data_IF_523677854409
#
_entry.id   IF_523677854409
#
_cell.length_a   1.000
_cell.length_b   1.000
_cell.length_c   1.000
_cell.angle_alpha   90.00
_cell.angle_beta   90.00
_cell.angle_gamma   90.00
#
_symmetry.space_group_name_H-M   'P 1'
#
loop_
_entity.id
_entity.type
_entity.pdbx_description
1 polymer ?
#
# COMPACT_ATOMS: atom_id res chain seq x y z
N UNK A 1 4.84 -1.05 -20.14
CA UNK A 1 5.83 -1.70 -19.28
C UNK A 1 6.86 -1.73 -20.35
N UNK A 2 7.99 -2.09 -20.84
CA UNK A 2 9.17 -2.21 -21.60
C UNK A 2 9.09 -3.87 -21.45
N UNK A 3 9.28 -4.71 -22.88
CA UNK A 3 9.33 -5.96 -23.25
C UNK A 3 10.86 -6.37 -22.89
N UNK A 4 10.64 -7.74 -22.89
CA UNK A 4 12.06 -8.49 -22.56
C UNK A 4 12.73 -8.12 -23.84
N UNK A 5 11.88 -8.56 -24.94
CA UNK A 5 12.55 -7.73 -26.18
C UNK A 5 13.51 -6.66 -26.24
N UNK A 6 12.46 -5.67 -26.32
CA UNK A 6 12.96 -4.22 -26.17
C UNK A 6 13.98 -3.86 -24.85
N UNK A 7 14.35 -4.31 -23.80
CA UNK A 7 15.13 -4.39 -23.07
C UNK A 7 16.41 -4.98 -23.69
N UNK A 8 16.44 -6.03 -24.02
CA UNK A 8 17.60 -7.00 -24.71
C UNK A 8 18.14 -6.11 -25.84
N UNK A 9 17.44 -5.69 -26.94
CA UNK A 9 17.24 -4.79 -28.18
C UNK A 9 18.36 -3.24 -27.16
N UNK A 10 17.67 -2.53 -26.27
CA UNK A 10 18.11 -1.54 -25.52
C UNK A 10 19.36 -1.73 -24.87
N UNK A 11 20.10 -2.98 -24.24
CA UNK A 11 21.44 -3.28 -23.87
C UNK A 11 22.16 -3.50 -24.95
N UNK A 12 21.63 -4.06 -25.87
CA UNK A 12 22.73 -4.37 -27.52
C UNK A 12 22.92 -3.14 -27.79
N UNK A 13 22.01 -2.19 -28.15
CA UNK A 13 22.50 -0.86 -28.88
C UNK A 13 23.07 -0.17 -27.73
N UNK A 14 22.93 0.08 -26.36
CA UNK A 14 24.18 0.93 -25.68
C UNK A 14 25.24 0.19 -25.39
N UNK A 15 25.20 -0.71 -25.62
CA UNK A 15 26.88 -1.42 -25.34
C UNK A 15 27.32 -1.11 -26.57
N UNK A 16 26.97 -1.17 -28.06
CA UNK A 16 27.49 -0.77 -29.43
C UNK A 16 27.68 0.44 -29.18
N UNK A 17 26.83 1.69 -28.59
CA UNK A 17 27.16 3.00 -28.31
C UNK A 17 28.42 3.17 -27.77
N UNK A 18 28.36 1.67 -26.74
CA UNK A 18 29.85 2.47 -25.49
C UNK A 18 30.84 2.03 -26.04
N UNK A 19 30.95 1.13 -27.26
CA UNK A 19 31.99 0.35 -27.74
C UNK A 19 32.50 1.20 -28.90
N UNK A 20 31.46 2.18 -29.04
CA UNK A 20 31.95 3.13 -31.05
C UNK A 20 32.43 4.65 -30.16
N UNK A 21 32.90 4.67 -28.36
CA UNK A 21 33.40 5.70 -27.91
C UNK A 21 32.10 6.57 -26.78
N UNK A 22 31.06 5.93 -27.26
CA UNK A 22 29.87 7.13 -26.18
C UNK A 22 30.13 6.83 -24.55
N UNK A 23 29.97 7.63 -23.97
CA UNK A 23 29.45 7.33 -22.17
C UNK A 23 28.08 6.59 -22.11
N UNK A 24 28.16 5.83 -21.46
CA UNK A 24 26.71 4.98 -20.60
C UNK A 24 25.87 5.80 -20.23
N UNK A 25 26.20 7.08 -19.58
CA UNK A 25 25.13 7.83 -19.59
C UNK A 25 24.41 8.33 -20.37
N UNK A 26 24.96 9.22 -21.59
CA UNK A 26 24.96 10.15 -22.76
C UNK A 26 24.20 8.52 -23.68
N UNK A 27 24.17 7.49 -23.94
CA UNK A 27 23.75 6.41 -24.28
C UNK A 27 22.61 5.73 -23.85
N UNK A 28 22.55 6.13 -22.55
CA UNK A 28 21.29 5.96 -21.86
C UNK A 28 19.96 6.54 -21.98
N UNK A 29 20.86 7.92 -22.19
CA UNK A 29 19.83 9.39 -21.76
C UNK A 29 18.99 9.08 -23.50
N UNK A 30 20.28 9.04 -24.57
CA UNK A 30 19.18 8.94 -25.81
C UNK A 30 18.50 7.89 -26.04
N UNK A 31 17.90 6.73 -25.57
CA UNK A 31 16.80 5.80 -24.65
C UNK A 31 15.84 5.96 -23.95
N UNK A 32 16.22 7.61 -23.30
CA UNK A 32 15.21 7.76 -22.47
C UNK A 32 15.36 7.11 -21.14
N UNK A 33 16.22 5.73 -21.06
CA UNK A 33 16.19 5.78 -20.03
C UNK A 33 17.78 5.89 -18.76
N UNK A 34 17.54 5.61 -17.39
CA UNK A 34 18.56 6.00 -17.22
C UNK A 34 19.81 4.48 -17.40
N UNK A 35 20.88 5.20 -16.40
CA UNK A 35 22.21 4.33 -16.58
C UNK A 35 21.77 3.31 -15.39
N UNK A 36 21.14 3.69 -14.01
CA UNK A 36 20.16 2.68 -12.85
C UNK A 36 19.34 1.68 -13.61
N UNK A 37 18.64 1.96 -14.48
CA UNK A 37 17.88 1.31 -15.65
C UNK A 37 18.56 -0.05 -15.98
N UNK A 38 19.52 0.36 -17.39
CA UNK A 38 20.64 -0.17 -18.11
C UNK A 38 21.05 -1.08 -17.25
N UNK A 39 22.09 -0.98 -15.83
CA UNK A 39 22.54 -1.55 -14.85
C UNK A 39 21.72 -2.65 -14.64
N UNK A 40 20.71 -2.65 -14.04
CA UNK A 40 19.56 -3.18 -13.75
C UNK A 40 19.09 -4.70 -14.60
N UNK A 41 18.52 -4.09 -16.10
CA UNK A 41 18.78 -5.27 -16.96
C UNK A 41 19.58 -5.94 -16.88
N UNK A 42 21.25 -5.60 -17.11
CA UNK A 42 22.40 -6.44 -16.96
C UNK A 42 21.98 -7.15 -16.03
N UNK A 43 21.69 -6.82 -14.71
CA UNK A 43 21.86 -7.66 -13.40
C UNK A 43 20.77 -8.91 -13.79
N UNK A 44 20.12 -8.36 -13.85
CA UNK A 44 18.76 -9.27 -14.25
C UNK A 44 19.10 -10.26 -15.07
N UNK A 45 19.18 -10.25 -15.98
CA UNK A 45 20.74 -11.00 -16.79
C UNK A 45 20.90 -12.04 -16.37
N UNK A 46 22.05 -11.30 -15.70
CA UNK A 46 22.97 -12.42 -14.94
C UNK A 46 22.53 -12.64 -14.05
N UNK A 47 21.42 -13.14 -13.12
CA UNK A 47 21.14 -13.38 -12.15
C UNK A 47 19.84 -14.34 -12.52
N UNK A 48 19.09 -14.13 -13.89
CA UNK A 48 18.06 -15.10 -14.03
C UNK A 48 18.16 -15.61 -15.34
N UNK A 49 19.18 -15.04 -16.26
CA UNK A 49 18.93 -15.76 -17.70
C UNK A 49 18.40 -14.95 -18.43
N UNK A 50 17.40 -13.73 -17.90
CA UNK A 50 16.01 -13.02 -18.86
C UNK A 50 15.89 -11.60 -18.38
N UNK A 51 15.29 -11.13 -19.76
CA UNK A 51 15.08 -9.71 -19.18
C UNK A 51 13.86 -9.32 -18.91
N UNK A 52 12.94 -10.70 -18.38
CA UNK A 52 11.88 -10.62 -18.06
C UNK A 52 11.28 -9.33 -17.34
N UNK A 53 10.69 -9.00 -17.02
CA UNK A 53 9.82 -7.91 -15.42
C UNK A 53 9.80 -8.91 -14.40
N UNK A 54 10.43 -9.30 -13.51
CA UNK A 54 10.21 -9.75 -12.69
C UNK A 54 8.65 -9.67 -11.48
N UNK A 55 8.03 -8.09 -11.83
CA UNK A 55 6.91 -7.90 -10.98
C UNK A 55 5.72 -8.76 -11.63
N UNK A 56 5.44 -9.10 -12.79
CA UNK A 56 4.29 -10.23 -12.71
C UNK A 56 4.07 -11.42 -11.99
N UNK A 57 5.66 -12.32 -11.95
CA UNK A 57 6.09 -13.20 -11.09
C UNK A 57 6.25 -13.29 -9.86
N UNK A 58 6.04 -11.95 -9.07
CA UNK A 58 6.65 -11.37 -8.15
C UNK A 58 5.57 -12.89 -6.73
N UNK A 59 5.92 -13.34 -6.11
CA UNK A 59 5.08 -14.33 -4.70
C UNK A 59 4.14 -13.12 -4.29
N UNK A 60 2.81 -12.78 -4.45
CA UNK A 60 2.01 -12.09 -3.45
C UNK A 60 1.36 -13.26 -2.41
N UNK A 61 1.59 -14.03 -2.35
CA UNK A 61 1.11 -14.73 -0.99
C UNK A 61 0.95 -14.42 0.33
N UNK A 62 -0.29 -14.76 0.47
CA UNK A 62 -0.75 -13.99 2.14
C UNK A 62 0.64 -14.19 3.12
N UNK A 63 0.41 -12.82 3.77
CA UNK A 63 1.45 -12.79 4.91
C UNK A 63 1.14 -13.28 5.79
N UNK A 64 2.15 -13.98 6.42
CA UNK A 64 2.11 -14.61 7.34
C UNK A 64 0.93 -13.99 8.70
N UNK A 65 1.15 -12.95 8.91
CA UNK A 65 0.32 -12.01 10.06
C UNK A 65 -1.12 -11.67 9.62
N UNK A 66 -1.84 -12.65 8.54
CA UNK A 66 -2.61 -12.08 8.10
C UNK A 66 -4.19 -12.74 9.25
N UNK A 67 -5.04 -11.94 9.29
CA UNK A 67 -5.36 -12.26 10.69
C UNK A 67 -6.46 -13.37 9.31
N UNK A 68 -7.17 -14.57 10.53
CA UNK A 68 -7.27 -15.92 9.64
C UNK A 68 -9.05 -15.25 9.72
N UNK A 69 -9.41 -15.64 8.33
CA UNK A 69 -11.07 -15.45 8.52
C UNK A 69 -12.09 -15.90 9.42
N UNK A 70 -11.51 -17.11 10.20
CA UNK A 70 -12.50 -17.56 11.40
C UNK A 70 -12.05 -15.84 12.74
N UNK A 71 -11.40 -15.22 12.80
CA UNK A 71 -11.13 -14.56 13.88
C UNK A 71 -11.61 -13.00 13.52
N UNK A 72 -11.95 -13.32 12.35
CA UNK A 72 -12.49 -11.45 11.34
C UNK A 72 -14.05 -12.36 11.47
N UNK A 73 -14.45 -13.31 10.92
CA UNK A 73 -15.70 -13.51 11.65
C UNK A 73 -16.27 -13.83 13.20
N UNK A 74 -15.50 -14.24 14.17
CA UNK A 74 -16.00 -13.73 15.41
C UNK A 74 -15.44 -12.41 15.92
N UNK A 75 -14.62 -11.26 15.27
CA UNK A 75 -14.54 -9.88 15.54
C UNK A 75 -16.51 -9.52 15.27
N UNK A 76 -16.51 -9.91 13.80
CA UNK A 76 -17.90 -9.46 13.50
C UNK A 76 -19.25 -9.68 14.42
N UNK A 77 -18.70 -11.04 14.60
CA UNK A 77 -20.13 -11.71 15.13
C UNK A 77 -20.52 -10.87 16.41
N UNK A 78 -19.10 -10.89 17.72
CA UNK A 78 -19.35 -9.96 18.95
C UNK A 78 -19.74 -8.29 18.61
N UNK A 79 -18.85 -7.97 17.66
CA UNK A 79 -19.36 -6.04 17.16
C UNK A 79 -21.43 -6.32 17.04
N UNK A 80 -21.98 -6.95 16.57
CA UNK A 80 -22.85 -7.53 16.22
C UNK A 80 -23.98 -7.84 17.44
N UNK A 81 -23.25 -8.52 18.45
CA UNK A 81 -24.01 -8.78 20.04
C UNK A 81 -24.62 -7.53 20.64
N UNK A 82 -26.25 -7.72 20.68
CA UNK A 82 -27.00 -6.81 21.42
C UNK A 82 -26.08 -5.94 22.80
N UNK A 83 -25.35 -6.70 23.68
CA UNK A 83 -24.36 -6.22 24.66
C UNK A 83 -23.12 -5.29 24.17
N UNK A 84 -22.82 -5.24 22.76
CA UNK A 84 -21.56 -4.70 21.98
C UNK A 84 -21.93 -3.63 21.45
N UNK A 85 -23.30 -3.91 20.46
CA UNK A 85 -23.76 -3.13 19.34
C UNK A 85 -23.39 -1.84 19.43
N UNK A 86 -23.24 -1.11 20.54
CA UNK A 86 -23.38 0.69 20.61
C UNK A 86 -22.43 0.79 21.10
N UNK A 87 -21.01 -0.04 21.64
CA UNK A 87 -19.95 -0.03 21.88
C UNK A 87 -18.89 0.17 20.60
N UNK A 88 -17.93 1.39 21.29
CA UNK A 88 -16.86 1.04 20.12
C UNK A 88 -15.66 0.44 20.81
N UNK A 89 -14.62 -0.10 19.76
CA UNK A 89 -13.76 -1.05 19.92
C UNK A 89 -13.10 -0.55 21.42
N UNK A 90 -12.92 0.43 21.26
CA UNK A 90 -12.00 0.73 22.82
C UNK A 90 -12.75 0.30 24.18
N UNK A 91 -13.91 -0.13 23.90
CA UNK A 91 -14.95 -0.58 25.13
C UNK A 91 -14.72 -1.78 24.91
N UNK A 92 -15.20 -2.69 23.78
CA UNK A 92 -15.59 -4.04 23.66
C UNK A 92 -14.33 -4.75 24.16
N UNK A 93 -12.63 -3.99 24.02
CA UNK A 93 -11.39 -4.86 23.70
C UNK A 93 -11.52 -5.21 25.47
N UNK A 94 -12.01 -4.26 26.25
CA UNK A 94 -11.52 -3.81 28.08
C UNK A 94 -12.67 -5.05 28.04
N UNK A 95 -13.53 -4.91 28.17
CA UNK A 95 -14.82 -5.69 28.35
C UNK A 95 -15.23 -7.23 27.83
N UNK A 96 -14.39 -7.75 27.04
CA UNK A 96 -14.11 -9.09 27.01
C UNK A 96 -12.80 -9.24 28.04
N UNK A 97 -11.73 -8.57 28.06
CA UNK A 97 -10.59 -8.82 28.57
C UNK A 97 -10.90 -8.82 30.32
N UNK A 98 -11.87 -7.98 30.92
CA UNK A 98 -12.59 -8.46 32.25
C UNK A 98 -13.26 -10.32 32.34
N UNK A 99 -13.97 -10.29 30.90
CA UNK A 99 -14.47 -11.48 30.83
C UNK A 99 -13.17 -12.52 30.70
N UNK A 100 -12.20 -12.37 30.56
CA UNK A 100 -10.98 -13.36 30.45
C UNK A 100 -10.97 -13.83 29.11
N UNK A 101 -11.48 -13.35 28.07
CA UNK A 101 -11.68 -13.33 26.64
C UNK A 101 -10.98 -12.37 25.68
N UNK A 102 -9.80 -13.08 25.21
CA UNK A 102 -9.07 -12.50 24.19
C UNK A 102 -8.73 -13.13 22.61
N UNK A 103 -9.18 -11.82 21.78
CA UNK A 103 -9.42 -12.51 20.20
C UNK A 103 -8.63 -11.52 19.22
N UNK A 104 -8.92 -10.66 19.59
CA UNK A 104 -7.38 -9.80 18.83
C UNK A 104 -7.57 -8.30 19.96
N UNK A 105 -6.43 -7.57 19.05
CA UNK A 105 -6.13 -6.33 20.03
C UNK A 105 -7.01 -4.97 19.05
N UNK A 106 -7.11 -4.19 19.97
CA UNK A 106 -7.96 -3.11 18.93
C UNK A 106 -8.08 -2.59 18.02
N UNK A 107 -6.51 -1.99 17.27
CA UNK A 107 -6.44 -2.08 16.61
C UNK A 107 -7.11 -3.17 15.49
N UNK A 108 -6.86 -4.23 15.38
CA UNK A 108 -7.46 -5.11 14.75
C UNK A 108 -8.66 -5.10 14.30
N UNK A 109 -9.53 -5.34 15.66
CA UNK A 109 -11.20 -4.69 15.42
C UNK A 109 -11.36 -3.86 14.51
N UNK A 110 -10.52 -2.60 15.01
CA UNK A 110 -11.06 -1.21 13.75
C UNK A 110 -10.59 -1.44 12.51
N UNK A 111 -9.49 -2.79 12.31
CA UNK A 111 -8.86 -3.38 10.66
C UNK A 111 -10.03 -3.86 10.32
N UNK A 112 -10.40 -4.68 11.02
CA UNK A 112 -11.89 -5.40 10.41
C UNK A 112 -12.77 -4.56 9.81
N UNK A 113 -13.67 -4.12 11.33
CA UNK A 113 -14.78 -3.41 11.02
C UNK A 113 -14.57 -1.77 9.91
N UNK A 114 -13.24 -1.67 9.43
CA UNK A 114 -13.31 -0.61 8.66
C UNK A 114 -13.35 -1.24 7.08
N UNK A 115 -13.09 -2.84 7.04
CA UNK A 115 -12.83 -3.33 5.60
C UNK A 115 -14.49 -3.62 5.37
N UNK A 116 -15.42 -4.27 6.60
CA UNK A 116 -17.01 -4.42 6.11
C UNK A 116 -17.39 -3.04 6.45
N UNK A 117 -16.49 -2.17 6.59
CA UNK A 117 -17.26 -0.77 6.64
C UNK A 117 -18.60 -0.46 7.50
N UNK A 118 -18.36 -0.94 8.67
CA UNK A 118 -19.22 -1.44 9.86
C UNK A 118 -18.84 0.26 10.73
N UNK A 119 -17.90 1.00 10.58
CA UNK A 119 -17.42 2.41 11.11
C UNK A 119 -18.38 3.20 10.54
N UNK A 120 -19.64 3.45 10.73
CA UNK A 120 -20.60 4.19 10.12
C UNK A 120 -20.30 5.23 11.54
N UNK A 121 -20.68 6.73 11.33
CA UNK A 121 -20.38 7.23 12.39
C UNK A 121 -22.14 6.70 13.21
N UNK A 122 -22.30 6.54 14.21
CA UNK A 122 -23.30 6.12 14.76
C UNK A 122 -23.98 7.43 16.08
N UNK A 123 -24.74 8.48 15.48
CA UNK A 123 -25.24 9.71 15.58
C UNK A 123 -25.68 10.69 14.97
N UNK A 124 -26.77 11.22 15.24
CA UNK A 124 -27.38 11.93 14.70
C UNK A 124 -26.80 13.84 14.37
N UNK A 125 -25.34 13.23 14.46
CA UNK A 125 -24.56 14.37 14.33
C UNK A 125 -24.51 15.38 13.08
N UNK A 126 -24.77 16.67 13.28
CA UNK A 126 -24.47 17.33 11.67
C UNK A 126 -23.28 17.17 11.52
N UNK A 127 -22.60 16.70 9.82
CA UNK A 127 -21.76 17.11 8.99
C UNK A 127 -21.02 17.99 9.93
N UNK A 128 -19.60 17.82 10.46
CA UNK A 128 -18.71 19.28 10.91
C UNK A 128 -18.72 20.61 9.34
N UNK A 129 -19.36 21.40 10.19
CA UNK A 129 -19.31 22.76 9.51
C UNK A 129 -18.07 23.92 9.56
N UNK A 130 -17.62 23.94 8.23
CA UNK A 130 -16.07 24.50 8.06
C UNK A 130 -15.96 25.52 8.41
N UNK A 131 -15.65 26.14 9.36
CA UNK A 131 -15.56 27.46 9.86
C UNK A 131 -14.87 28.20 8.70
N UNK A 132 -15.29 28.87 8.07
CA UNK A 132 -14.65 29.95 6.90
C UNK A 132 -14.59 31.02 8.02
N UNK A 133 -13.43 30.63 8.43
CA UNK A 133 -12.89 32.13 9.43
C UNK A 133 -12.71 33.69 8.69
N UNK A 134 -13.15 34.71 9.42
CA UNK A 134 -13.02 35.31 9.52
C UNK A 134 -11.41 36.18 8.64
N UNK A 135 -12.15 36.96 7.55
CA UNK A 135 -10.60 37.33 6.65
C UNK A 135 -11.39 38.66 6.27
N UNK A 136 -11.73 39.75 6.84
CA UNK A 136 -11.88 41.04 6.40
C UNK A 136 -11.35 42.10 7.78
N UNK A 137 -10.29 42.13 7.76
CA UNK A 137 -9.75 43.42 8.42
C UNK A 137 -9.08 43.61 7.07
N UNK A 138 -9.98 45.12 6.76
CA UNK A 138 -8.89 46.61 5.73
C UNK A 138 -7.75 47.48 6.56
N UNK A 139 -6.69 46.60 6.23
CA UNK A 139 -5.48 48.14 6.36
C UNK A 139 -6.24 49.04 5.69
N UNK A 140 -5.76 50.45 6.67
CA UNK A 140 -5.56 51.60 6.19
C UNK A 140 -5.01 52.34 7.52
N UNK A 141 -3.81 53.12 6.40
CA UNK A 141 -2.68 54.04 6.87
C UNK A 141 -2.71 55.15 7.91
#
# INVERSE_FOLDING_TARGET
MISASDRENAVLLINEAIKSGASCKKACERLGITERTFYRWKKRKADTDSYEDGRPHADHSNPANKIPAEIRREIINICNRPEYASMAPCEIVPALADEGIYIASESTFYRVLREEKMLNHRGRSEAPIANLLNNAVPLQR
#
